data_IF_236823234332
#
_entry.id   IF_236823234332
#
_cell.length_a   1.000
_cell.length_b   1.000
_cell.length_c   1.000
_cell.angle_alpha   90.00
_cell.angle_beta   90.00
_cell.angle_gamma   90.00
#
_symmetry.space_group_name_H-M   'P 1'
#
loop_
_entity.id
_entity.type
_entity.pdbx_description
1 polymer ?
#
# COMPACT_ATOMS: atom_id res chain seq x y z
N UNK A 1 53.22 28.69 26.62
CA UNK A 1 52.94 27.14 27.05
C UNK A 1 51.80 27.01 27.66
N UNK A 2 50.73 27.16 27.00
CA UNK A 2 49.02 26.94 27.19
C UNK A 2 48.44 25.31 26.67
N UNK A 3 48.22 24.55 26.96
CA UNK A 3 48.08 23.19 26.63
C UNK A 3 47.47 22.49 27.90
N UNK A 4 45.86 21.74 27.18
CA UNK A 4 45.10 20.85 28.06
C UNK A 4 43.75 21.09 29.23
N UNK A 5 43.12 21.71 28.68
CA UNK A 5 41.83 21.81 29.59
C UNK A 5 40.68 22.34 28.58
N UNK A 6 40.28 21.41 27.81
CA UNK A 6 39.28 21.65 26.58
C UNK A 6 38.79 20.70 26.17
N UNK A 7 39.39 19.25 26.56
CA UNK A 7 38.82 17.95 25.99
C UNK A 7 38.22 17.21 26.85
N UNK A 8 37.32 17.44 28.39
CA UNK A 8 36.47 16.66 28.93
C UNK A 8 35.62 17.13 28.79
N UNK A 9 35.08 18.49 28.12
CA UNK A 9 33.61 18.84 28.44
C UNK A 9 32.36 18.73 26.74
N UNK A 10 33.17 18.18 25.84
CA UNK A 10 32.84 17.45 24.49
C UNK A 10 32.07 16.32 24.73
N UNK A 11 32.07 15.33 25.88
CA UNK A 11 31.69 14.04 26.19
C UNK A 11 30.39 14.09 27.04
N UNK A 12 28.92 14.55 26.92
CA UNK A 12 28.36 14.35 27.93
C UNK A 12 26.94 14.91 27.92
N UNK A 13 27.12 14.53 26.06
CA UNK A 13 25.90 15.38 26.07
C UNK A 13 24.98 14.54 24.68
N UNK A 14 25.41 12.87 25.36
CA UNK A 14 24.07 11.88 25.04
C UNK A 14 22.60 12.09 25.47
N UNK A 15 21.72 12.34 24.96
CA UNK A 15 20.35 12.47 25.67
C UNK A 15 20.43 10.96 25.88
N UNK A 16 20.37 10.07 27.14
CA UNK A 16 19.26 9.51 27.19
C UNK A 16 17.80 9.26 26.94
N UNK A 17 17.58 8.70 25.42
CA UNK A 17 16.30 8.27 25.34
C UNK A 17 15.65 7.43 26.16
N UNK A 18 15.01 7.71 26.80
CA UNK A 18 13.99 6.66 28.13
C UNK A 18 13.28 5.98 27.07
N UNK A 19 13.74 4.83 26.49
CA UNK A 19 12.95 4.12 25.94
C UNK A 19 11.61 3.59 27.14
N UNK A 20 10.57 4.15 26.40
CA UNK A 20 9.14 3.73 27.57
C UNK A 20 8.85 2.59 26.84
N UNK A 21 8.89 1.12 27.06
CA UNK A 21 7.83 0.08 26.45
C UNK A 21 6.49 0.18 27.42
N UNK A 22 5.61 -0.37 25.75
CA UNK A 22 4.60 -0.86 26.71
C UNK A 22 3.82 -1.59 26.30
N UNK A 23 4.22 -2.62 26.67
CA UNK A 23 3.63 -4.30 26.40
C UNK A 23 2.52 -4.62 27.40
N UNK A 24 1.68 -5.40 26.52
CA UNK A 24 0.61 -6.00 26.87
C UNK A 24 1.04 -8.23 27.03
N UNK A 25 0.73 -8.57 28.14
CA UNK A 25 0.70 -9.84 28.62
C UNK A 25 -0.59 -10.11 28.63
N UNK A 26 -0.50 -11.87 27.97
CA UNK A 26 -1.81 -12.76 28.29
C UNK A 26 -1.23 -13.37 29.51
N UNK A 27 -2.05 -13.60 30.73
CA UNK A 27 -1.56 -14.07 31.72
C UNK A 27 -2.63 -15.71 32.06
N UNK A 28 -2.12 -16.65 31.65
CA UNK A 28 -2.62 -17.87 31.33
C UNK A 28 -3.63 -18.08 32.96
N UNK A 29 -3.03 -17.57 34.70
CA UNK A 29 -3.14 -17.94 35.86
C UNK A 29 -4.74 -16.80 35.80
N UNK A 30 -4.91 -15.87 34.97
CA UNK A 30 -5.73 -15.08 35.38
C UNK A 30 -7.35 -15.06 34.20
N UNK A 31 -6.28 -15.75 33.14
CA UNK A 31 -7.57 -15.90 32.09
C UNK A 31 -8.01 -14.24 31.45
N UNK A 32 -6.68 -13.47 31.23
CA UNK A 32 -6.48 -12.27 30.74
C UNK A 32 -5.66 -11.66 30.37
N UNK A 33 -5.56 -10.74 29.90
CA UNK A 33 -4.23 -9.08 29.01
C UNK A 33 -4.59 -8.91 29.93
N UNK A 34 -3.14 -8.65 30.39
CA UNK A 34 -2.33 -7.05 31.21
C UNK A 34 -1.93 -6.47 30.36
N UNK A 35 -1.57 -4.93 31.33
CA UNK A 35 -0.29 -3.98 30.50
C UNK A 35 0.61 -4.47 31.41
N UNK A 36 1.91 -4.13 31.23
CA UNK A 36 3.07 -4.26 32.04
C UNK A 36 3.25 -3.63 33.52
N UNK A 37 2.08 -2.50 33.42
CA UNK A 37 1.78 -2.17 34.73
C UNK A 37 0.73 -3.33 35.97
N UNK A 38 0.33 -4.09 35.20
CA UNK A 38 -0.23 -4.83 35.76
C UNK A 38 -2.03 -5.03 35.47
N UNK A 39 -2.47 -3.31 34.96
CA UNK A 39 -4.02 -3.41 34.57
C UNK A 39 -4.50 -3.78 33.26
N UNK A 40 -5.81 -4.30 33.46
CA UNK A 40 -6.60 -4.74 32.44
C UNK A 40 -6.77 -3.28 31.49
N UNK A 41 -6.44 -3.73 30.01
CA UNK A 41 -6.86 -2.91 29.13
C UNK A 41 -8.36 -2.60 29.12
N UNK A 42 -8.93 -0.97 28.95
CA UNK A 42 -10.38 -0.70 28.79
C UNK A 42 -10.75 -1.60 27.81
N UNK A 43 -12.36 -1.68 28.01
CA UNK A 43 -12.65 -2.66 26.26
C UNK A 43 -12.58 -1.41 25.50
N UNK A 44 -12.32 -0.27 25.30
CA UNK A 44 -12.53 0.49 24.23
C UNK A 44 -10.95 0.80 23.51
N UNK A 45 -10.22 0.00 24.45
CA UNK A 45 -8.73 -0.17 23.46
C UNK A 45 -9.15 -0.82 21.83
N UNK A 46 -8.16 -0.75 21.19
CA UNK A 46 -8.58 -1.38 20.10
C UNK A 46 -7.78 -3.07 19.72
N UNK A 47 -7.61 -3.80 20.98
CA UNK A 47 -7.54 -4.99 21.12
C UNK A 47 -8.52 -5.74 21.50
N UNK A 48 -9.04 -6.27 20.31
CA UNK A 48 -10.30 -7.53 20.24
C UNK A 48 -10.10 -8.01 21.43
N UNK A 49 -11.18 -8.44 22.02
CA UNK A 49 -11.77 -9.72 22.99
C UNK A 49 -11.27 -11.35 22.49
N UNK A 50 -10.44 -11.56 23.62
CA UNK A 50 -10.04 -12.49 23.05
C UNK A 50 -10.65 -13.80 22.94
N UNK A 51 -11.54 -14.30 22.74
CA UNK A 51 -12.33 -14.93 22.83
C UNK A 51 -12.18 -16.40 22.26
N UNK A 52 -11.73 -16.14 20.80
CA UNK A 52 -11.23 -16.78 20.27
C UNK A 52 -10.21 -17.76 19.04
N UNK A 53 -8.61 -17.06 19.36
CA UNK A 53 -7.74 -17.25 19.16
C UNK A 53 -6.70 -17.34 20.09
N UNK A 54 -5.67 -18.09 21.12
CA UNK A 54 -4.63 -17.67 22.07
C UNK A 54 -3.38 -17.42 21.32
N UNK A 55 -3.49 -17.30 20.32
CA UNK A 55 -1.69 -17.49 19.61
C UNK A 55 -1.38 -16.32 19.03
N UNK A 56 -1.79 -14.97 18.85
CA UNK A 56 -1.98 -14.05 18.27
C UNK A 56 -2.25 -12.56 19.48
N UNK A 57 -1.16 -11.87 20.33
CA UNK A 57 -1.04 -10.35 20.18
C UNK A 57 -0.06 -10.28 20.86
N UNK A 58 0.45 -9.29 19.76
CA UNK A 58 1.59 -8.75 19.84
C UNK A 58 1.97 -7.36 18.87
N UNK A 59 1.21 -6.50 19.52
CA UNK A 59 1.50 -4.83 19.11
C UNK A 59 2.87 -4.23 19.18
N UNK A 60 3.95 -3.94 18.01
CA UNK A 60 5.09 -3.26 18.73
C UNK A 60 4.95 -1.66 17.84
N UNK A 61 4.90 -1.13 18.67
CA UNK A 61 4.93 0.80 18.21
C UNK A 61 6.50 0.72 18.50
N UNK A 62 7.17 1.66 17.39
CA UNK A 62 9.09 1.39 17.35
C UNK A 62 8.58 2.85 16.61
N UNK A 63 9.11 4.02 17.84
CA UNK A 63 9.78 5.47 16.81
C UNK A 63 10.90 4.80 16.88
N UNK A 64 11.17 4.75 15.17
CA UNK A 64 12.17 5.13 14.52
C UNK A 64 12.98 6.24 13.84
N UNK A 65 13.60 7.06 15.41
CA UNK A 65 13.58 8.61 15.15
C UNK A 65 12.51 9.34 15.37
N UNK A 66 12.77 11.13 14.79
CA UNK A 66 11.35 11.62 15.21
C UNK A 66 10.20 12.02 14.78
N UNK A 67 11.01 10.84 13.07
CA UNK A 67 10.03 11.54 12.19
C UNK A 67 9.97 10.39 11.32
N UNK A 68 9.54 9.14 12.27
CA UNK A 68 8.87 7.84 11.38
C UNK A 68 8.11 7.18 12.45
N UNK A 69 6.40 6.95 11.75
CA UNK A 69 5.90 6.30 12.38
C UNK A 69 5.26 5.06 11.60
N UNK A 70 6.40 3.36 11.94
CA UNK A 70 5.48 2.21 11.24
C UNK A 70 4.55 1.77 12.13
N UNK A 71 3.71 1.44 11.41
CA UNK A 71 2.71 0.55 11.90
C UNK A 71 3.09 -1.15 11.81
N UNK A 72 3.73 -1.70 12.39
CA UNK A 72 4.25 -3.03 11.87
C UNK A 72 3.19 -3.96 12.61
N UNK A 73 2.49 -4.51 11.85
CA UNK A 73 2.19 -5.95 12.71
C UNK A 73 2.76 -7.11 11.90
N UNK A 74 3.60 -8.06 12.80
CA UNK A 74 4.44 -8.87 11.99
C UNK A 74 5.77 -8.76 11.71
N UNK A 75 7.15 -9.35 11.98
CA UNK A 75 8.29 -9.29 11.80
C UNK A 75 9.55 -8.75 11.20
N UNK A 76 11.16 -7.87 11.83
CA UNK A 76 11.79 -7.38 11.71
C UNK A 76 12.99 -8.09 10.41
N UNK A 77 13.14 -7.27 9.21
CA UNK A 77 14.29 -7.14 9.23
C UNK A 77 14.98 -5.81 8.95
N UNK A 78 16.12 -5.58 9.27
CA UNK A 78 17.02 -4.00 9.08
C UNK A 78 17.44 -4.02 7.87
N UNK A 79 17.70 -2.41 7.52
CA UNK A 79 18.07 -1.57 6.87
C UNK A 79 17.67 -0.25 7.07
N UNK A 80 19.30 0.61 6.99
CA UNK A 80 19.46 2.06 7.08
C UNK A 80 19.06 3.14 6.40
N UNK A 81 18.93 4.57 6.76
CA UNK A 81 18.42 5.70 5.96
C UNK A 81 19.31 6.68 5.22
N UNK A 82 18.59 7.23 5.07
CA UNK A 82 18.96 9.00 4.53
C UNK A 82 18.25 9.55 3.54
N UNK A 83 17.40 10.55 3.69
CA UNK A 83 16.58 11.49 3.20
C UNK A 83 15.31 11.93 3.87
N UNK A 84 14.94 13.52 4.42
CA UNK A 84 13.76 13.64 4.82
C UNK A 84 12.66 13.27 4.14
N UNK A 85 12.43 12.62 3.99
CA UNK A 85 10.95 11.74 3.45
C UNK A 85 10.44 10.48 4.61
N UNK A 86 9.32 11.08 5.54
CA UNK A 86 9.00 9.87 6.62
C UNK A 86 8.42 8.95 4.95
N UNK A 87 8.62 7.43 4.87
CA UNK A 87 7.48 6.07 4.57
C UNK A 87 6.45 5.99 5.57
N UNK A 88 5.01 6.27 5.13
CA UNK A 88 4.12 5.79 5.77
C UNK A 88 4.14 4.21 4.85
N UNK A 89 3.57 4.19 6.06
CA UNK A 89 3.61 2.07 5.67
C UNK A 89 2.66 1.38 6.62
N UNK A 90 0.95 2.03 6.19
CA UNK A 90 -0.23 1.59 6.76
C UNK A 90 -0.38 0.25 6.37
N UNK A 91 -0.72 -0.89 7.23
CA UNK A 91 -0.92 -2.03 6.64
C UNK A 91 -2.01 -2.28 8.31
N UNK A 92 -3.08 -2.83 7.64
CA UNK A 92 -4.43 -3.51 8.57
C UNK A 92 -3.67 -4.85 8.81
N UNK A 93 -3.40 -5.80 9.56
CA UNK A 93 -3.34 -7.39 9.85
C UNK A 93 -3.85 -8.07 8.85
N UNK A 94 -3.30 -9.20 8.32
CA UNK A 94 -2.27 -10.37 8.73
C UNK A 94 -1.82 -10.83 7.75
N UNK A 95 -0.73 -11.54 7.19
CA UNK A 95 -0.44 -12.26 6.48
C UNK A 95 -0.98 -13.00 4.72
N UNK A 96 -1.93 -11.72 4.60
CA UNK A 96 -2.46 -12.44 3.13
C UNK A 96 -1.62 -12.17 1.87
N UNK A 97 -0.52 -10.93 1.55
CA UNK A 97 -0.03 -10.80 0.47
C UNK A 97 1.06 -12.27 0.40
N UNK A 98 1.35 -13.36 0.75
CA UNK A 98 1.90 -14.04 0.58
C UNK A 98 1.05 -15.54 -0.65
N UNK A 99 0.02 -15.40 -0.06
CA UNK A 99 -1.54 -16.02 -0.31
C UNK A 99 -1.54 -15.46 -1.56
N UNK A 100 -1.92 -14.32 -2.12
CA UNK A 100 -1.92 -13.71 -3.15
C UNK A 100 -1.70 -14.68 -4.39
N UNK A 101 -0.65 -14.74 -4.52
CA UNK A 101 0.58 -14.94 -5.50
C UNK A 101 1.10 -16.55 -5.52
N UNK A 102 0.69 -17.12 -5.12
CA UNK A 102 1.20 -18.65 -4.66
C UNK A 102 1.60 -19.53 -5.54
N UNK A 103 1.42 -19.52 -6.74
CA UNK A 103 1.67 -20.40 -8.11
C UNK A 103 2.49 -19.88 -9.29
N UNK A 104 3.59 -19.40 -8.57
CA UNK A 104 4.11 -18.87 -9.94
C UNK A 104 5.67 -20.08 -9.97
N UNK A 105 5.34 -21.51 -9.37
CA UNK A 105 6.27 -22.92 -9.40
C UNK A 105 5.96 -23.50 -10.73
N UNK A 106 4.61 -23.27 -11.44
CA UNK A 106 3.93 -24.41 -12.29
C UNK A 106 4.32 -23.44 -13.80
N UNK A 107 5.11 -23.04 -14.00
CA UNK A 107 5.13 -22.13 -15.10
C UNK A 107 4.77 -23.11 -16.30
N UNK A 108 4.88 -24.48 -16.59
CA UNK A 108 4.94 -25.14 -17.64
C UNK A 108 4.10 -25.57 -18.18
N UNK A 109 2.77 -24.93 -17.90
CA UNK A 109 1.07 -24.93 -18.29
C UNK A 109 1.27 -23.42 -19.00
N UNK A 110 1.45 -23.20 -19.96
CA UNK A 110 1.03 -21.80 -20.94
C UNK A 110 -0.16 -22.50 -21.30
N UNK A 111 -1.07 -21.61 -20.60
CA UNK A 111 -2.50 -21.41 -21.64
C UNK A 111 -2.48 -20.39 -22.64
N UNK A 112 -3.98 -20.25 -22.75
CA UNK A 112 -4.60 -18.72 -23.76
C UNK A 112 -4.72 -18.15 -22.87
N UNK A 113 -5.10 -16.93 -22.82
CA UNK A 113 -5.97 -15.91 -21.91
C UNK A 113 -7.15 -16.79 -21.17
N UNK A 114 -8.08 -17.14 -21.77
CA UNK A 114 -9.43 -17.72 -21.42
C UNK A 114 -9.18 -18.81 -20.72
N UNK A 115 -8.43 -19.82 -21.05
CA UNK A 115 -7.66 -20.81 -20.15
C UNK A 115 -7.17 -20.70 -18.85
N UNK A 116 -6.30 -19.74 -18.53
CA UNK A 116 -5.89 -19.03 -17.78
C UNK A 116 -6.73 -18.34 -16.87
N UNK A 117 -7.41 -17.85 -17.41
CA UNK A 117 -8.60 -16.97 -16.62
C UNK A 117 -9.45 -17.93 -15.75
N UNK A 118 -9.89 -19.12 -16.41
CA UNK A 118 -10.83 -20.31 -15.84
C UNK A 118 -9.69 -21.09 -14.92
N UNK A 119 -8.65 -21.31 -14.94
CA UNK A 119 -7.46 -21.67 -13.99
C UNK A 119 -7.40 -21.10 -12.88
N UNK A 120 -7.54 -19.58 -13.06
CA UNK A 120 -7.15 -19.09 -11.53
C UNK A 120 -8.38 -19.03 -10.83
N UNK A 121 -9.85 -19.19 -11.66
CA UNK A 121 -11.50 -19.06 -11.09
C UNK A 121 -11.44 -20.49 -10.27
N UNK A 122 -10.70 -21.74 -10.98
CA UNK A 122 -10.63 -23.26 -9.93
C UNK A 122 -9.45 -23.21 -9.11
N UNK A 123 -8.71 -22.49 -9.09
CA UNK A 123 -7.72 -22.62 -7.78
C UNK A 123 -8.59 -21.62 -6.37
N UNK A 124 -9.53 -21.00 -6.67
CA UNK A 124 -10.41 -20.28 -5.99
C UNK A 124 -9.95 -18.58 -6.13
N UNK A 125 -9.46 -17.86 -6.87
CA UNK A 125 -9.55 -16.76 -7.14
C UNK A 125 -10.37 -16.09 -8.23
N UNK A 126 -10.78 -14.59 -7.59
CA UNK A 126 -12.31 -14.21 -8.71
C UNK A 126 -11.68 -14.03 -9.94
N UNK A 127 -10.08 -14.19 -10.33
CA UNK A 127 -10.24 -14.27 -11.74
C UNK A 127 -8.65 -14.24 -12.12
N UNK A 128 -8.07 -12.98 -13.43
CA UNK A 128 -6.58 -12.91 -13.65
C UNK A 128 -6.61 -11.24 -12.43
N UNK A 129 -5.66 -10.90 -12.02
CA UNK A 129 -4.94 -10.35 -11.46
C UNK A 129 -5.28 -9.11 -12.02
N UNK A 130 -6.24 -7.88 -11.64
CA UNK A 130 -6.64 -6.25 -11.61
C UNK A 130 -5.59 -5.28 -11.07
N UNK A 131 -4.82 -4.63 -12.01
CA UNK A 131 -3.75 -3.89 -11.28
C UNK A 131 -3.99 -2.22 -11.39
N UNK A 132 -5.22 -1.90 -11.01
CA UNK A 132 -5.86 -0.74 -10.83
C UNK A 132 -4.99 0.23 -9.94
N UNK A 133 -4.69 0.27 -9.27
CA UNK A 133 -3.35 0.67 -8.86
C UNK A 133 -1.88 0.60 -8.84
N UNK A 134 -1.06 1.96 -8.00
CA UNK A 134 0.33 1.77 -8.00
C UNK A 134 0.32 0.93 -7.49
N UNK A 135 0.13 0.60 -6.45
CA UNK A 135 1.41 -0.59 -5.30
C UNK A 135 1.03 -2.08 -6.03
N UNK A 136 -0.51 -2.14 -6.65
CA UNK A 136 -0.98 -2.96 -7.38
C UNK A 136 0.59 -3.43 -8.42
N UNK A 137 0.46 -2.54 -9.17
CA UNK A 137 1.30 -2.95 -10.45
C UNK A 137 2.69 -2.49 -10.28
N UNK A 138 3.16 -2.21 -9.35
CA UNK A 138 4.87 -2.31 -8.95
C UNK A 138 5.04 -3.58 -8.08
N UNK A 139 4.14 -4.50 -7.06
CA UNK A 139 4.20 -5.38 -7.21
C UNK A 139 4.24 -6.78 -8.10
N UNK A 140 3.25 -6.48 -8.71
CA UNK A 140 3.23 -7.38 -9.96
C UNK A 140 4.42 -7.43 -11.16
N UNK A 141 4.97 -6.10 -11.30
CA UNK A 141 6.24 -6.08 -12.00
C UNK A 141 7.55 -6.84 -11.35
N UNK A 142 7.59 -6.48 -9.82
CA UNK A 142 8.42 -7.24 -8.83
C UNK A 142 8.87 -8.81 -8.83
N UNK A 143 7.27 -9.09 -8.94
CA UNK A 143 7.49 -10.73 -8.57
C UNK A 143 7.35 -11.51 -10.07
N UNK A 144 7.02 -10.56 -11.34
CA UNK A 144 7.46 -10.93 -13.15
C UNK A 144 8.84 -10.74 -13.44
N UNK A 145 9.29 -10.14 -12.53
CA UNK A 145 11.10 -9.86 -12.99
C UNK A 145 11.21 -10.74 -13.97
N UNK A 146 11.59 -12.05 -13.11
CA UNK A 146 12.12 -12.93 -14.08
C UNK A 146 11.68 -13.52 -15.26
N UNK A 147 9.96 -13.23 -15.05
CA UNK A 147 9.10 -13.97 -16.71
C UNK A 147 8.32 -12.73 -17.21
N UNK A 148 8.73 -11.14 -17.20
CA UNK A 148 7.71 -10.34 -17.80
C UNK A 148 7.20 -9.86 -18.99
N UNK A 149 8.21 -10.82 -19.90
CA UNK A 149 7.91 -10.70 -21.32
C UNK A 149 6.85 -11.53 -21.56
N UNK A 150 5.92 -12.13 -20.73
CA UNK A 150 4.84 -13.27 -20.74
C UNK A 150 4.12 -13.32 -19.81
N UNK A 151 2.97 -12.11 -19.10
CA UNK A 151 2.06 -12.88 -17.92
C UNK A 151 0.74 -11.55 -18.20
N UNK A 152 -0.62 -12.57 -18.84
CA UNK A 152 -1.26 -11.89 -18.57
C UNK A 152 -1.97 -11.38 -17.39
N UNK A 153 -2.88 -10.68 -17.29
CA UNK A 153 -3.59 -9.48 -15.95
C UNK A 153 -5.50 -9.23 -16.78
N UNK A 154 -5.85 -9.07 -15.47
CA UNK A 154 -7.42 -9.14 -15.35
C UNK A 154 -7.75 -7.64 -16.59
N UNK A 155 -7.20 -7.58 -17.37
CA UNK A 155 -7.19 -6.35 -18.32
C UNK A 155 -8.02 -6.54 -19.53
N UNK A 156 -8.97 -6.09 -19.90
CA UNK A 156 -9.94 -6.17 -21.32
C UNK A 156 -10.40 -5.42 -21.93
N UNK A 157 -10.45 -5.51 -23.32
CA UNK A 157 -11.49 -4.60 -23.90
C UNK A 157 -12.56 -4.75 -24.63
N UNK A 158 -13.64 -4.59 -24.03
CA UNK A 158 -15.44 -4.86 -24.10
C UNK A 158 -15.83 -4.33 -25.09
N UNK A 159 -16.18 -4.70 -26.23
CA UNK A 159 -16.56 -4.57 -27.62
C UNK A 159 -18.09 -3.57 -27.41
N UNK A 160 -18.69 -3.78 -26.01
CA UNK A 160 -19.88 -3.11 -25.98
C UNK A 160 -19.73 -2.02 -25.35
N UNK A 161 -19.08 -1.65 -24.70
CA UNK A 161 -18.53 -0.68 -24.02
C UNK A 161 -17.83 0.46 -25.20
N UNK A 162 -16.76 -0.61 -25.59
CA UNK A 162 -15.38 0.28 -26.94
C UNK A 162 -14.56 0.95 -26.02
N UNK A 163 -13.94 0.35 -24.64
CA UNK A 163 -13.15 0.90 -24.02
C UNK A 163 -12.67 -0.74 -23.43
N UNK A 164 -11.33 -0.46 -22.58
CA UNK A 164 -10.82 -1.33 -21.71
C UNK A 164 -10.91 -1.23 -20.38
N UNK A 165 -11.56 -2.49 -19.65
CA UNK A 165 -11.96 -2.71 -18.86
C UNK A 165 -11.19 -3.36 -17.73
N UNK A 166 -10.99 -3.30 -16.39
CA UNK A 166 -10.08 -4.35 -15.28
C UNK A 166 -12.01 -5.80 -15.52
N UNK A 167 -11.04 -6.98 -14.74
CA UNK A 167 -11.97 -7.83 -14.56
C UNK A 167 -13.32 -7.71 -13.44
N UNK A 168 -12.54 -6.92 -12.66
CA UNK A 168 -13.63 -5.84 -11.39
C UNK A 168 -14.61 -5.05 -11.85
N UNK A 169 -14.70 -4.45 -13.43
CA UNK A 169 -15.59 -3.69 -14.21
C UNK A 169 -14.99 -2.01 -14.30
N UNK A 170 -14.03 -2.28 -13.60
CA UNK A 170 -13.36 -1.03 -13.15
C UNK A 170 -12.46 -0.18 -14.73
N UNK A 171 -12.77 1.02 -15.05
CA UNK A 171 -11.78 1.33 -15.96
C UNK A 171 -10.63 1.82 -15.60
N UNK A 172 -9.66 1.09 -16.66
CA UNK A 172 -8.37 1.94 -16.17
C UNK A 172 -7.91 3.47 -16.34
N UNK A 173 -7.04 3.96 -15.19
CA UNK A 173 -7.04 5.07 -15.29
C UNK A 173 -5.94 5.47 -16.40
N UNK A 174 -6.26 7.04 -16.55
CA UNK A 174 -4.96 7.84 -17.45
C UNK A 174 -4.16 8.11 -17.00
N UNK A 175 -3.79 7.27 -15.29
CA UNK A 175 -1.69 7.46 -15.49
C UNK A 175 -1.61 6.19 -15.32
N UNK A 176 -2.37 4.81 -15.67
CA UNK A 176 -2.06 3.58 -15.74
C UNK A 176 -1.28 3.40 -16.54
N UNK A 177 -0.11 2.74 -16.45
CA UNK A 177 0.87 2.69 -17.61
C UNK A 177 0.48 2.01 -18.45
N UNK A 178 -0.64 2.02 -19.70
CA UNK A 178 -0.90 1.42 -21.19
C UNK A 178 0.03 2.23 -21.67
N UNK A 179 0.64 0.71 -22.40
CA UNK A 179 0.96 1.27 -23.79
C UNK A 179 0.17 1.71 -24.93
N UNK A 180 0.32 1.85 -25.94
CA UNK A 180 -0.40 2.59 -27.09
C UNK A 180 -0.51 0.96 -28.13
N UNK A 181 -1.66 0.96 -28.83
CA UNK A 181 -2.58 1.37 -28.58
C UNK A 181 -3.95 0.43 -27.45
N UNK A 182 -4.19 1.51 -26.69
CA UNK A 182 -5.01 0.63 -25.48
C UNK A 182 -6.89 0.27 -25.60
N UNK A 183 -7.53 1.43 -26.43
CA UNK A 183 -8.75 1.26 -26.79
C UNK A 183 -8.74 0.65 -28.46
N UNK A 184 -8.15 -0.64 -28.73
CA UNK A 184 -8.14 -0.97 -30.03
C UNK A 184 -8.67 -2.34 -29.99
N UNK A 185 -9.69 -2.47 -30.88
CA UNK A 185 -10.77 -3.57 -30.72
C UNK A 185 -9.84 -4.98 -31.10
N UNK A 186 -9.05 -4.60 -32.05
CA UNK A 186 -8.24 -6.00 -32.81
C UNK A 186 -7.45 -6.75 -31.01
N UNK A 187 -7.23 -5.80 -30.33
CA UNK A 187 -6.52 -6.15 -28.77
C UNK A 187 -7.32 -6.35 -27.97
N UNK A 188 -7.76 -7.56 -27.26
CA UNK A 188 -8.45 -7.50 -26.55
C UNK A 188 -8.05 -7.70 -24.90
N UNK A 189 -7.08 -8.42 -25.23
CA UNK A 189 -6.21 -8.59 -23.64
C UNK A 189 -5.01 -8.08 -22.81
N UNK A 190 -5.08 -7.68 -21.92
CA UNK A 190 -3.75 -7.19 -21.49
C UNK A 190 -3.06 -8.04 -20.89
N UNK A 191 -1.49 -7.46 -21.20
CA UNK A 191 -0.74 -8.09 -20.32
C UNK A 191 0.57 -7.25 -20.02
N UNK A 192 1.75 -7.96 -18.91
CA UNK A 192 2.76 -6.86 -18.33
C UNK A 192 3.50 -7.36 -19.47
N UNK A 193 4.27 -5.64 -20.57
CA UNK A 193 5.20 -5.69 -21.00
C UNK A 193 6.18 -5.06 -20.54
N UNK A 194 7.61 -5.57 -20.71
CA UNK A 194 8.92 -4.77 -20.30
C UNK A 194 9.60 -4.65 -21.78
N UNK A 195 9.32 -2.99 -22.49
CA UNK A 195 10.35 -2.49 -23.34
C UNK A 195 10.84 -2.04 -22.82
N UNK A 196 10.76 -0.42 -22.84
CA UNK A 196 11.82 0.57 -22.15
C UNK A 196 11.43 1.21 -20.91
N UNK A 197 10.03 0.88 -20.63
CA UNK A 197 9.42 1.00 -18.89
C UNK A 197 8.44 -0.09 -19.21
N UNK A 198 8.66 -0.23 -18.14
CA UNK A 198 7.41 -1.66 -17.51
C UNK A 198 6.01 -0.70 -17.59
N UNK A 199 5.32 -1.82 -18.29
CA UNK A 199 3.74 -1.03 -19.07
C UNK A 199 3.10 -2.37 -19.41
N UNK A 200 1.81 -2.34 -19.81
CA UNK A 200 0.52 -3.08 -19.98
C UNK A 200 0.14 -2.92 -21.66
N UNK A 201 0.43 -3.72 -22.30
CA UNK A 201 0.06 -3.67 -23.61
C UNK A 201 -1.19 -4.53 -23.58
N UNK A 202 -2.20 -4.30 -24.67
CA UNK A 202 -2.99 -4.83 -25.59
C UNK A 202 -2.86 -5.74 -26.11
N UNK A 203 -3.39 -7.00 -26.19
CA UNK A 203 -2.85 -8.34 -27.31
C UNK A 203 -4.10 -9.12 -27.64
N UNK A 204 -3.84 -9.96 -28.60
CA UNK A 204 -4.87 -11.17 -29.14
C UNK A 204 -5.30 -12.06 -28.48
N UNK A 205 -4.49 -12.28 -27.37
CA UNK A 205 -4.65 -13.49 -26.29
C UNK A 205 -4.27 -15.15 -26.46
N UNK A 206 -4.83 -14.97 -28.05
CA UNK A 206 -4.08 -16.92 -28.38
C UNK A 206 -2.79 -17.30 -27.64
N UNK A 207 -1.52 -16.46 -27.83
CA UNK A 207 -0.33 -17.57 -27.94
C UNK A 207 -0.19 -17.63 -26.07
N UNK A 208 -0.38 -18.69 -25.89
CA UNK A 208 0.17 -19.65 -24.43
C UNK A 208 0.96 -18.92 -23.60
N UNK A 209 0.81 -18.49 -22.69
CA UNK A 209 1.20 -17.31 -22.02
C UNK A 209 1.41 -17.99 -20.01
N UNK A 210 2.20 -17.36 -19.15
CA UNK A 210 1.86 -17.38 -17.91
C UNK A 210 0.52 -16.24 -17.84
N UNK A 211 0.19 -16.29 -16.35
CA UNK A 211 -1.06 -14.78 -15.89
C UNK A 211 -1.12 -14.63 -14.53
N UNK A 212 -1.19 -13.64 -13.90
CA UNK A 212 -1.19 -13.27 -12.36
C UNK A 212 -3.03 -13.56 -12.31
N UNK A 213 -3.31 -14.29 -11.36
CA UNK A 213 -4.44 -14.38 -10.53
C UNK A 213 -4.65 -13.92 -9.60
N UNK A 214 -5.55 -12.84 -9.28
CA UNK A 214 -6.10 -12.15 -8.23
C UNK A 214 -7.77 -12.05 -7.32
N UNK A 215 -7.50 -11.78 -6.16
CA UNK A 215 -9.10 -11.37 -5.57
C UNK A 215 -8.99 -10.37 -5.55
N UNK A 216 -10.04 -9.60 -7.05
CA UNK A 216 -10.83 -8.65 -6.87
C UNK A 216 -11.41 -7.87 -5.89
N UNK A 217 -12.54 -9.13 -4.85
CA UNK A 217 -13.80 -8.82 -4.58
C UNK A 217 -13.28 -8.45 -2.76
N UNK A 218 -12.31 -8.99 -2.29
CA UNK A 218 -11.60 -8.61 -1.08
C UNK A 218 -10.45 -8.02 -1.11
N UNK A 219 -9.89 -7.25 -1.18
CA UNK A 219 -8.72 -6.24 -1.12
C UNK A 219 -8.63 -6.10 0.25
N UNK A 220 -7.05 -6.74 0.51
CA UNK A 220 -6.33 -6.02 1.76
C UNK A 220 -5.70 -4.54 0.57
N UNK A 221 -6.54 -3.74 0.75
CA UNK A 221 -5.66 -1.87 0.46
C UNK A 221 -4.64 -2.00 1.73
N UNK A 222 -3.46 -2.01 0.65
CA UNK A 222 -2.05 -1.41 1.29
C UNK A 222 -2.08 -0.26 0.35
N UNK A 223 -1.65 0.93 1.37
CA UNK A 223 -0.99 2.24 0.46
C UNK A 223 -0.22 2.63 0.84
N UNK A 224 0.98 2.74 0.37
CA UNK A 224 2.45 3.57 0.10
C UNK A 224 1.99 5.07 -0.17
N UNK A 225 3.19 5.97 0.33
CA UNK A 225 2.92 7.16 0.12
C UNK A 225 4.30 7.78 1.02
N UNK A 226 3.99 9.65 0.87
CA UNK A 226 5.29 10.38 1.28
C UNK A 226 4.11 11.29 1.95
N UNK A 227 4.65 11.73 3.53
CA UNK A 227 3.94 12.55 4.44
C UNK A 227 4.48 13.81 3.61
N UNK A 228 3.67 15.08 3.77
CA UNK A 228 4.12 16.40 3.67
C UNK A 228 3.52 17.27 5.16
N UNK A 229 4.14 17.83 5.66
CA UNK A 229 4.11 18.58 6.77
C UNK A 229 3.54 20.26 6.78
N UNK A 230 2.76 20.86 6.81
CA UNK A 230 2.52 21.96 6.47
C UNK A 230 2.31 22.96 4.76
N UNK A 231 1.99 21.37 4.14
CA UNK A 231 2.28 21.73 2.59
C UNK A 231 1.00 21.53 2.10
N UNK A 232 0.29 22.32 1.30
CA UNK A 232 -0.95 22.28 0.57
C UNK A 232 -0.40 21.64 -1.20
N UNK A 233 -0.87 20.28 -1.95
CA UNK A 233 -0.87 20.85 -3.27
C UNK A 233 -1.38 21.89 -4.02
N UNK A 234 -0.67 22.75 -4.94
CA UNK A 234 -1.33 23.68 -5.12
C UNK A 234 -1.38 23.63 -6.70
N UNK A 235 -2.90 22.54 -7.18
CA UNK A 235 -2.81 22.04 -8.31
C UNK A 235 -4.60 21.64 -8.63
N UNK A 236 -4.88 22.36 -9.85
CA UNK A 236 -5.84 21.49 -10.29
C UNK A 236 -6.43 20.22 -10.09
N UNK A 237 -7.11 19.96 -9.13
CA UNK A 237 -7.39 18.50 -8.35
C UNK A 237 -8.71 18.54 -8.66
N UNK A 238 -9.14 16.93 -8.57
CA UNK A 238 -9.88 16.17 -8.85
C UNK A 238 -10.16 15.90 -7.50
N UNK A 239 -11.06 16.81 -6.49
CA UNK A 239 -11.55 16.39 -5.38
C UNK A 239 -12.54 14.69 -5.25
N UNK A 240 -12.22 13.62 -4.67
CA UNK A 240 -13.09 12.62 -4.72
C UNK A 240 -13.99 12.60 -3.49
N UNK A 241 -13.98 12.90 -2.17
CA UNK A 241 -14.66 12.85 -1.53
C UNK A 241 -13.95 13.81 0.07
N UNK A 242 -14.79 14.79 0.58
CA UNK A 242 -14.70 15.26 1.74
C UNK A 242 -15.36 14.46 2.70
N UNK A 243 -14.23 14.37 4.22
CA UNK A 243 -14.77 13.75 4.89
C UNK A 243 -14.63 13.96 6.34
N UNK A 244 -15.25 14.26 7.54
CA UNK A 244 -14.90 13.89 9.12
C UNK A 244 -14.03 13.13 9.11
N UNK A 245 -12.78 13.46 9.91
CA UNK A 245 -12.13 12.40 10.33
C UNK A 245 -11.40 13.05 11.50
N UNK A 246 -10.46 12.26 12.72
CA UNK A 246 -10.47 12.30 14.16
C UNK A 246 -8.58 12.56 13.88
N UNK A 247 -8.14 12.10 12.74
CA UNK A 247 -6.47 12.37 12.56
C UNK A 247 -6.08 12.27 11.14
N UNK A 248 -5.22 12.29 10.91
CA UNK A 248 -3.93 12.52 9.69
C UNK A 248 -4.10 10.89 9.50
N UNK A 249 -3.63 10.05 10.53
CA UNK A 249 -3.48 8.05 9.99
C UNK A 249 -4.73 8.14 9.25
N UNK A 250 -6.14 8.59 10.02
CA UNK A 250 -7.22 8.19 9.28
C UNK A 250 -7.35 9.21 7.74
N UNK A 251 -7.29 9.73 7.59
CA UNK A 251 -7.21 10.71 6.04
C UNK A 251 -6.42 9.53 5.27
N UNK A 252 -5.00 9.27 5.83
CA UNK A 252 -4.35 8.64 5.12
C UNK A 252 -4.80 7.14 4.50
N UNK A 253 -5.86 6.62 5.74
CA UNK A 253 -6.11 5.37 5.82
C UNK A 253 -7.55 5.53 4.61
N UNK A 254 -8.52 6.61 5.08
CA UNK A 254 -9.45 6.19 3.52
C UNK A 254 -8.76 6.98 2.22
N UNK A 255 -7.65 7.41 2.07
CA UNK A 255 -7.53 7.53 0.63
C UNK A 255 -6.59 6.47 0.29
N UNK A 256 -6.36 5.68 0.92
CA UNK A 256 -5.92 3.49 0.89
C UNK A 256 -6.64 3.16 0.59
N UNK A 257 -8.02 3.34 0.91
CA UNK A 257 -9.37 2.47 0.80
C UNK A 257 -10.00 3.00 -0.95
N UNK A 258 -9.27 4.33 -1.22
CA UNK A 258 -9.84 4.53 -2.56
C UNK A 258 -9.20 4.45 -3.64
N UNK A 259 -9.86 3.81 -4.88
CA UNK A 259 -8.58 3.22 -5.39
C UNK A 259 -8.09 4.50 -6.61
N UNK A 260 -9.17 5.40 -6.58
CA UNK A 260 -8.84 7.05 -7.10
C UNK A 260 -8.56 7.90 -6.52
N UNK A 261 -7.68 7.67 -5.16
CA UNK A 261 -6.87 8.63 -4.61
C UNK A 261 -5.41 8.41 -4.91
N UNK A 262 -4.53 9.75 -5.00
CA UNK A 262 -3.51 9.77 -5.23
C UNK A 262 -2.79 10.49 -4.19
N UNK A 263 -3.89 11.81 -3.30
CA UNK A 263 -3.40 12.27 -2.30
C UNK A 263 -4.66 12.36 -1.20
N UNK A 264 -4.35 12.44 0.18
CA UNK A 264 -5.30 12.95 1.32
C UNK A 264 -4.46 14.38 2.17
N UNK A 265 -5.53 14.74 1.91
CA UNK A 265 -5.09 16.44 2.25
C UNK A 265 -5.72 16.30 3.86
N UNK A 266 -5.26 16.39 4.98
CA UNK A 266 -5.93 16.39 6.47
C UNK A 266 -5.89 17.48 7.10
N UNK A 267 -6.67 18.73 7.29
CA UNK A 267 -6.44 19.51 8.18
C UNK A 267 -7.04 19.65 9.64
N UNK A 268 -6.24 19.75 10.16
CA UNK A 268 -6.44 19.95 11.97
C UNK A 268 -7.25 20.75 12.37
N UNK A 269 -7.45 21.55 12.14
CA UNK A 269 -7.96 22.63 12.28
C UNK A 269 -9.90 22.20 12.29
N UNK A 270 -10.01 21.87 11.19
CA UNK A 270 -11.56 21.56 10.20
C UNK A 270 -11.74 20.07 10.89
N UNK A 271 -10.98 19.46 11.33
CA UNK A 271 -10.72 17.88 11.32
C UNK A 271 -11.62 16.91 10.06
N UNK A 272 -11.02 17.99 9.10
CA UNK A 272 -11.31 16.81 7.76
C UNK A 272 -10.26 16.50 6.71
N UNK A 273 -11.02 15.51 6.08
CA UNK A 273 -9.57 14.53 5.32
C UNK A 273 -10.68 15.17 3.49
N UNK A 274 -9.42 15.44 2.63
CA UNK A 274 -9.92 15.79 1.40
C UNK A 274 -9.27 14.40 0.86
N UNK A 275 -9.96 13.90 -0.37
CA UNK A 275 -9.40 12.50 -1.00
C UNK A 275 -9.14 13.26 -2.11
N UNK A 276 -7.89 13.01 -2.38
CA UNK A 276 -7.81 13.99 -4.00
C UNK A 276 -7.09 12.48 -4.64
N UNK A 277 -8.30 12.93 -5.95
CA UNK A 277 -8.21 11.66 -7.03
C UNK A 277 -6.79 11.99 -8.43
N UNK A 278 -7.08 12.12 -9.61
CA UNK A 278 -6.28 12.59 -10.42
C UNK A 278 -5.47 14.31 -10.46
N UNK A 279 -4.58 14.61 -10.26
CA UNK A 279 -3.92 16.06 -10.31
C UNK A 279 -2.77 15.90 -10.77
N UNK A 280 -2.46 17.40 -11.27
CA UNK A 280 -0.89 17.75 -12.43
C UNK A 280 -0.61 18.56 -11.42
N UNK A 281 0.90 18.32 -10.98
CA UNK A 281 1.47 19.05 -9.75
C UNK A 281 2.00 20.48 -10.21
N UNK A 282 1.48 21.53 -10.29
CA UNK A 282 2.24 22.84 -10.62
C UNK A 282 3.45 23.04 -9.05
N UNK A 283 3.20 22.21 -7.53
CA UNK A 283 4.07 22.69 -6.73
C UNK A 283 3.34 22.82 -5.35
N UNK A 284 3.89 23.41 -4.30
CA UNK A 284 3.10 22.92 -2.84
C UNK A 284 2.97 24.86 -2.78
N UNK A 285 2.31 25.13 -1.74
CA UNK A 285 1.82 26.20 -0.97
C UNK A 285 2.13 25.99 0.61
N UNK A 286 2.84 26.30 1.17
CA UNK A 286 2.88 26.46 2.80
C UNK A 286 1.24 26.58 3.45
N UNK A 287 1.18 25.82 4.23
CA UNK A 287 0.02 25.51 5.15
C UNK A 287 0.15 24.81 6.09
N UNK A 288 0.17 25.22 7.48
CA UNK A 288 0.53 24.78 8.89
C UNK A 288 -0.05 23.75 8.89
N UNK A 289 -1.49 24.32 9.18
CA UNK A 289 -2.70 23.26 9.39
C UNK A 289 -3.06 21.88 8.44
N UNK A 290 -2.11 21.99 7.21
CA UNK A 290 -2.34 20.99 6.63
C UNK A 290 -1.31 19.46 6.81
N UNK A 291 -1.37 18.12 6.72
CA UNK A 291 -0.79 17.19 6.23
C UNK A 291 -1.37 16.67 5.06
N UNK A 292 -0.61 16.84 4.28
CA UNK A 292 -0.85 15.74 2.84
C UNK A 292 -0.08 14.22 2.67
N UNK A 293 -1.02 13.76 2.48
CA UNK A 293 -0.44 12.08 2.21
C UNK A 293 -0.22 12.02 1.05
N UNK A 294 1.06 12.17 0.06
CA UNK A 294 1.24 11.66 -1.30
C UNK A 294 0.93 10.03 -1.30
N UNK A 295 0.16 9.51 -1.99
CA UNK A 295 0.26 8.07 -2.43
C UNK A 295 1.12 8.01 -3.62
N UNK A 296 1.66 6.93 -3.36
CA UNK A 296 2.52 6.34 -4.38
C UNK A 296 2.08 6.49 -5.77
N UNK A 297 2.66 7.07 -6.99
CA UNK A 297 2.31 6.97 -8.36
C UNK A 297 3.12 5.75 -9.10
N UNK A 298 2.56 5.13 -10.08
CA UNK A 298 2.64 4.24 -11.20
C UNK A 298 4.05 5.09 -11.52
#
# INVERSE_FOLDING_TARGET
SGSWKQDVEYKERKRKIKKTYIGAHYRSEVGTTLWDDGTVPRSDTPFGSPKDDPKFNFGRLEKRDADQIVMILGEVHRGGLCGNQTNVRLRRSFGVWERWIHHLKNFKNFRNFTSHESFCKDIGYDGLAVLSSPEAFEYAIKITQNNRKKTYIGAHYRSEVGTTLWDDGTVPRSDTPFGSPKDDPKFNFGRLEKRDADQIVMILGEVHRGGLCGNHKNYPTESRGTTMRGELLTTEKTVVSVSQVFSYVECAVLCGMVHECRAGEFNSDLLTCTVIGEYQSSGHIPKSEIVTFIRQTF
#
